data_IF_346735488678
#
_entry.id   IF_346735488678
#
_cell.length_a   1.000
_cell.length_b   1.000
_cell.length_c   1.000
_cell.angle_alpha   90.00
_cell.angle_beta   90.00
_cell.angle_gamma   90.00
#
_symmetry.space_group_name_H-M   'P 1'
#
loop_
_entity.id
_entity.type
_entity.pdbx_description
1 polymer ?
#
# COMPACT_ATOMS: atom_id res chain seq x y z
N UNK A 1 -2.30 -29.24 19.61
CA UNK A 1 -2.04 -29.30 17.76
C UNK A 1 -3.49 -29.51 17.25
N UNK A 2 -4.68 -30.22 17.64
CA UNK A 2 -6.20 -30.14 17.56
C UNK A 2 -6.86 -29.09 17.28
N UNK A 3 -6.94 -28.05 18.27
CA UNK A 3 -7.76 -26.64 18.07
C UNK A 3 -6.70 -25.71 16.82
N UNK A 4 -5.68 -26.31 16.23
CA UNK A 4 -4.83 -25.53 15.36
C UNK A 4 -5.81 -26.02 14.05
N UNK A 5 -6.09 -27.52 13.48
CA UNK A 5 -6.64 -28.05 13.13
C UNK A 5 -8.19 -28.26 12.70
N UNK A 6 -8.99 -27.46 14.03
CA UNK A 6 -10.60 -27.52 14.10
C UNK A 6 -10.74 -26.10 13.40
N UNK A 7 -9.70 -24.60 13.91
CA UNK A 7 -9.66 -23.58 13.09
C UNK A 7 -9.49 -23.89 11.43
N UNK A 8 -8.47 -24.65 11.20
CA UNK A 8 -8.11 -25.01 9.91
C UNK A 8 -9.31 -25.38 8.90
N UNK A 9 -10.01 -26.59 9.55
CA UNK A 9 -11.13 -26.65 8.95
C UNK A 9 -12.14 -25.98 8.66
N UNK A 10 -12.51 -25.06 9.78
CA UNK A 10 -13.73 -24.04 10.04
C UNK A 10 -13.59 -22.88 8.76
N UNK A 11 -12.04 -22.70 8.98
CA UNK A 11 -11.15 -21.49 7.88
C UNK A 11 -11.39 -21.92 6.52
N UNK A 12 -11.44 -23.39 6.04
CA UNK A 12 -11.57 -23.97 4.79
C UNK A 12 -12.78 -23.73 4.18
N UNK A 13 -13.86 -24.54 5.20
CA UNK A 13 -15.46 -24.30 5.34
C UNK A 13 -15.83 -22.80 4.47
N UNK A 14 -15.01 -21.89 5.40
CA UNK A 14 -15.53 -20.47 5.09
C UNK A 14 -14.79 -19.68 4.19
N UNK A 15 -14.16 -20.53 3.14
CA UNK A 15 -13.38 -19.80 2.07
C UNK A 15 -14.14 -19.61 1.06
N UNK A 16 -13.91 -17.78 0.59
CA UNK A 16 -14.98 -17.39 -0.32
C UNK A 16 -13.86 -17.31 -2.08
N UNK A 17 -14.55 -18.10 -2.71
CA UNK A 17 -13.44 -18.31 -4.00
C UNK A 17 -14.10 -16.96 -4.94
N UNK A 18 -14.81 -16.49 -4.77
CA UNK A 18 -15.59 -15.54 -6.23
C UNK A 18 -14.60 -14.45 -5.81
N UNK A 19 -14.55 -13.67 -6.72
CA UNK A 19 -13.73 -12.33 -7.25
C UNK A 19 -14.32 -10.99 -6.14
N UNK A 20 -14.58 -10.99 -4.79
CA UNK A 20 -14.75 -9.96 -4.14
C UNK A 20 -13.47 -8.70 -3.75
N UNK A 21 -14.14 -7.34 -4.53
CA UNK A 21 -13.59 -6.19 -4.61
C UNK A 21 -13.28 -5.75 -3.57
N UNK A 22 -12.48 -5.65 -2.66
CA UNK A 22 -12.75 -4.86 -1.07
C UNK A 22 -12.45 -3.13 -1.26
N UNK A 23 -11.74 -2.85 -2.24
CA UNK A 23 -11.60 -1.38 -1.93
C UNK A 23 -12.04 -0.73 -3.30
N UNK A 24 -13.71 -0.08 -3.18
CA UNK A 24 -14.28 0.08 -4.08
C UNK A 24 -13.34 1.65 -4.90
N UNK A 25 -13.27 2.47 -4.12
CA UNK A 25 -12.58 3.67 -4.78
C UNK A 25 -11.29 3.24 -5.69
N UNK A 26 -10.54 2.40 -5.47
CA UNK A 26 -9.44 2.05 -6.30
C UNK A 26 -10.06 0.81 -7.40
N UNK A 27 -11.19 0.37 -7.26
CA UNK A 27 -11.82 0.00 -8.64
C UNK A 27 -11.94 0.64 -9.45
N UNK A 28 -13.05 2.29 -9.63
CA UNK A 28 -13.22 3.46 -9.74
C UNK A 28 -12.03 4.09 -10.69
N UNK A 29 -11.01 3.88 -9.63
CA UNK A 29 -9.97 4.61 -10.47
C UNK A 29 -8.92 3.77 -11.64
N UNK A 30 -9.38 2.34 -11.46
CA UNK A 30 -8.91 1.93 -12.50
C UNK A 30 -9.83 1.16 -13.53
N UNK A 31 -10.86 1.74 -13.55
CA UNK A 31 -11.98 1.59 -14.77
C UNK A 31 -11.56 2.92 -14.97
N UNK A 32 -11.79 4.24 -14.73
CA UNK A 32 -11.30 5.57 -15.37
C UNK A 32 -9.84 5.78 -16.16
N UNK A 33 -8.60 4.95 -15.65
CA UNK A 33 -7.76 5.20 -16.11
C UNK A 33 -7.28 4.59 -17.62
N UNK A 34 -6.52 5.52 -18.17
CA UNK A 34 -6.26 4.68 -19.87
C UNK A 34 -5.48 3.76 -20.03
N UNK A 35 -5.72 2.90 -20.37
CA UNK A 35 -5.35 1.53 -21.10
C UNK A 35 -5.03 1.35 -22.20
N UNK A 36 -3.83 0.81 -22.65
CA UNK A 36 -2.91 0.65 -24.27
C UNK A 36 -2.37 -0.85 -24.33
N UNK A 37 -3.27 -1.65 -24.93
CA UNK A 37 -3.12 -3.32 -24.95
C UNK A 37 -3.17 -3.48 -23.42
N UNK A 38 -4.76 -3.43 -22.57
CA UNK A 38 -4.26 -3.62 -21.07
C UNK A 38 -4.06 -2.97 -20.36
N UNK A 39 -2.46 -2.37 -20.36
CA UNK A 39 -1.43 -1.81 -19.35
C UNK A 39 -2.29 -0.83 -19.37
N UNK A 40 -1.74 0.04 -18.24
CA UNK A 40 -1.94 1.22 -17.73
C UNK A 40 -0.94 2.21 -18.93
N UNK A 41 -1.81 2.92 -19.13
CA UNK A 41 -0.47 4.37 -20.20
C UNK A 41 0.09 5.09 -19.07
N UNK A 42 1.65 5.29 -19.16
CA UNK A 42 2.56 6.23 -18.65
C UNK A 42 1.32 7.28 -19.08
N UNK A 43 1.40 8.16 -18.94
CA UNK A 43 1.02 10.01 -18.88
C UNK A 43 2.57 10.28 -19.51
N UNK A 44 3.25 10.53 -20.64
CA UNK A 44 3.99 11.38 -20.82
C UNK A 44 4.40 12.63 -19.90
N UNK A 45 5.70 12.99 -19.37
CA UNK A 45 5.47 13.96 -18.19
C UNK A 45 5.20 15.42 -18.68
N UNK A 46 4.25 15.64 -19.75
CA UNK A 46 3.85 17.15 -20.15
C UNK A 46 2.95 17.00 -19.71
N UNK A 47 1.80 16.06 -19.11
CA UNK A 47 0.27 16.10 -18.47
C UNK A 47 0.41 16.80 -16.65
N UNK A 48 0.52 17.75 -16.69
CA UNK A 48 0.70 18.49 -15.19
C UNK A 48 -0.57 17.72 -14.49
N UNK A 49 0.26 16.50 -13.43
CA UNK A 49 -0.21 15.96 -12.53
C UNK A 49 1.08 16.29 -11.50
N UNK A 50 1.12 17.88 -11.27
CA UNK A 50 2.22 18.93 -10.20
C UNK A 50 1.77 17.49 -8.92
N UNK A 51 2.62 16.65 -8.79
CA UNK A 51 3.05 15.82 -7.57
C UNK A 51 3.80 17.19 -6.80
N UNK A 52 2.70 17.93 -5.44
CA UNK A 52 3.17 18.75 -5.24
C UNK A 52 4.71 18.53 -4.81
N UNK A 53 5.33 19.27 -5.32
CA UNK A 53 6.86 19.29 -4.57
C UNK A 53 7.38 18.81 -2.97
N UNK A 54 7.51 17.91 -3.12
CA UNK A 54 7.43 17.36 -1.53
C UNK A 54 7.86 18.75 -0.76
N UNK A 55 6.97 19.38 0.00
CA UNK A 55 7.29 21.06 0.38
C UNK A 55 8.80 20.70 0.99
N UNK A 56 9.46 21.64 0.62
CA UNK A 56 11.01 21.80 0.93
C UNK A 56 10.71 22.02 2.60
N UNK A 57 11.15 21.08 3.47
CA UNK A 57 10.95 21.27 4.67
C UNK A 57 12.21 22.60 4.93
N UNK A 58 12.24 23.90 5.22
CA UNK A 58 13.23 24.81 5.92
C UNK A 58 14.31 23.28 6.49
N UNK A 59 15.41 23.24 5.76
CA UNK A 59 16.36 22.44 6.55
C UNK A 59 16.90 23.13 7.58
N UNK A 60 16.51 22.82 8.67
CA UNK A 60 16.90 23.22 10.10
C UNK A 60 17.33 21.89 10.57
N UNK A 61 18.07 21.21 10.83
CA UNK A 61 18.85 20.39 11.26
C UNK A 61 18.56 20.62 13.09
N UNK A 62 17.68 20.56 13.58
CA UNK A 62 17.00 20.85 15.01
C UNK A 62 15.98 19.59 15.41
N UNK A 63 16.24 18.99 15.76
CA UNK A 63 15.52 17.81 16.80
C UNK A 63 15.63 16.08 15.84
N UNK A 64 16.77 15.85 14.85
CA UNK A 64 16.47 14.73 14.77
C UNK A 64 17.69 13.99 16.13
N UNK A 65 17.90 14.04 17.07
CA UNK A 65 18.58 13.22 17.87
C UNK A 65 18.52 11.47 17.64
N UNK A 66 19.38 11.11 16.85
CA UNK A 66 19.62 9.42 16.84
C UNK A 66 19.63 8.89 17.85
N UNK A 67 20.16 9.50 19.04
CA UNK A 67 20.28 9.40 20.61
C UNK A 67 18.99 8.80 21.20
N UNK A 68 18.03 9.38 20.91
CA UNK A 68 16.25 8.94 20.78
C UNK A 68 15.68 7.89 20.87
N UNK A 69 16.13 7.53 20.22
CA UNK A 69 15.11 6.30 19.13
C UNK A 69 15.84 4.97 20.36
N UNK A 70 15.29 4.66 20.56
CA UNK A 70 15.80 3.27 21.42
C UNK A 70 15.55 2.21 20.64
N UNK A 71 16.23 1.60 19.29
CA UNK A 71 15.81 1.26 18.42
C UNK A 71 16.53 -0.71 18.55
N UNK A 72 16.19 -1.12 20.28
CA UNK A 72 16.14 -2.43 20.40
C UNK A 72 15.66 -3.44 19.86
N UNK A 73 15.18 -3.36 18.97
CA UNK A 73 14.71 -4.38 17.64
C UNK A 73 15.65 -4.21 16.92
N UNK A 74 16.83 -3.31 16.28
CA UNK A 74 18.13 -3.70 15.76
C UNK A 74 19.36 -4.34 16.07
N UNK A 75 19.56 -5.04 17.16
CA UNK A 75 20.05 -5.96 17.55
C UNK A 75 19.37 -7.16 17.81
N UNK A 76 19.17 -8.02 16.97
CA UNK A 76 18.98 -9.73 17.45
C UNK A 76 19.93 -10.65 16.38
#
# INVERSE_FOLDING_TARGET
REAKLMRYKEKRKRRRYEKQIRYASRKAYAEMRPRVKGRFAKVPDGGEGAAPSPPQQPTQAAGYEPSRLDLGWFRS
#
